data_IF_711113062528
#
_entry.id   IF_711113062528
#
_cell.length_a   1.000
_cell.length_b   1.000
_cell.length_c   1.000
_cell.angle_alpha   90.00
_cell.angle_beta   90.00
_cell.angle_gamma   90.00
#
_symmetry.space_group_name_H-M   'P 1'
#
loop_
_entity.id
_entity.type
_entity.pdbx_description
1 polymer ?
#
# COMPACT_ATOMS: atom_id res chain seq x y z
N UNK A 1 12.52 3.58 -10.80
CA UNK A 1 12.32 3.82 -10.02
C UNK A 1 11.05 5.12 -9.60
N UNK A 2 10.18 5.11 -8.72
CA UNK A 2 9.31 6.61 -8.54
C UNK A 2 9.95 6.56 -6.93
N UNK A 3 10.57 8.36 -7.38
CA UNK A 3 11.47 9.47 -6.40
C UNK A 3 10.72 10.55 -6.63
N UNK A 4 8.97 10.58 -6.52
CA UNK A 4 8.16 11.28 -6.09
C UNK A 4 8.08 11.75 -4.90
N UNK A 5 7.60 12.94 -4.48
CA UNK A 5 7.45 13.19 -3.20
C UNK A 5 6.06 12.52 -2.29
N UNK A 6 5.63 12.24 -2.99
CA UNK A 6 4.25 11.39 -2.76
C UNK A 6 4.99 10.17 -2.68
N UNK A 7 5.27 9.60 -3.14
CA UNK A 7 6.06 7.77 -2.99
C UNK A 7 6.56 7.53 -1.99
N UNK A 8 7.24 8.92 -1.65
CA UNK A 8 8.25 8.67 -1.02
C UNK A 8 8.00 8.91 0.86
N UNK A 9 6.71 10.12 0.49
CA UNK A 9 5.80 9.74 1.90
C UNK A 9 4.94 8.88 2.02
N UNK A 10 4.26 8.16 1.46
CA UNK A 10 4.19 7.25 1.55
C UNK A 10 5.01 6.08 1.78
N UNK A 11 6.08 5.80 1.44
CA UNK A 11 7.11 4.83 2.23
C UNK A 11 6.95 5.22 3.66
N UNK A 12 7.64 6.68 3.97
CA UNK A 12 7.57 7.31 4.76
C UNK A 12 6.73 6.81 6.36
N UNK A 13 5.44 6.86 5.69
CA UNK A 13 4.43 6.56 6.42
C UNK A 13 3.95 5.27 6.70
N UNK A 14 4.13 4.66 5.64
CA UNK A 14 4.11 3.27 6.43
C UNK A 14 5.04 1.72 6.81
N UNK A 15 4.63 2.49 8.02
CA UNK A 15 5.52 1.90 9.00
C UNK A 15 5.72 0.33 9.27
N UNK A 16 4.53 -0.54 9.14
CA UNK A 16 4.80 -1.49 8.77
C UNK A 16 5.61 -2.35 7.54
N UNK A 17 5.39 -2.03 6.83
CA UNK A 17 6.25 -2.45 5.68
C UNK A 17 7.71 -1.67 5.96
N UNK A 18 8.10 -0.60 6.92
CA UNK A 18 9.38 -0.61 7.03
C UNK A 18 10.10 -1.47 7.54
N UNK A 19 9.17 -1.58 9.04
CA UNK A 19 9.62 -2.72 9.96
C UNK A 19 9.90 -4.13 8.79
N UNK A 20 9.07 -4.23 8.43
CA UNK A 20 9.21 -5.61 7.51
C UNK A 20 10.46 -5.68 6.47
N UNK A 21 11.41 -4.22 6.61
CA UNK A 21 12.45 -4.55 5.02
C UNK A 21 13.47 -5.11 5.52
N UNK A 22 13.95 -6.19 5.55
CA UNK A 22 15.38 -6.77 5.43
C UNK A 22 16.52 -6.33 4.09
N UNK A 23 17.14 -5.70 4.52
CA UNK A 23 17.59 -4.83 3.55
C UNK A 23 19.14 -5.52 2.64
N UNK A 24 18.11 -5.46 1.72
CA UNK A 24 19.99 -6.43 0.31
C UNK A 24 20.43 -4.93 -0.20
N UNK A 25 21.57 -5.93 -0.78
CA UNK A 25 22.59 -4.95 -1.55
C UNK A 25 21.65 -4.59 -2.98
N UNK A 26 21.19 -3.31 -3.38
CA UNK A 26 20.80 -3.20 -4.37
C UNK A 26 19.48 -2.15 -3.83
N UNK A 27 18.70 -2.54 -2.68
CA UNK A 27 17.49 -1.38 -2.16
C UNK A 27 17.58 0.25 -2.19
N UNK A 28 16.92 0.54 -2.38
CA UNK A 28 16.63 1.66 -3.21
C UNK A 28 16.53 2.81 -1.46
N UNK A 29 16.72 3.60 -0.85
CA UNK A 29 16.15 4.76 0.13
C UNK A 29 16.51 5.90 -0.34
N UNK A 30 15.47 6.36 1.10
CA UNK A 30 15.68 7.94 1.44
C UNK A 30 16.57 8.02 2.75
N UNK A 31 17.24 9.05 2.97
CA UNK A 31 17.88 9.57 3.66
C UNK A 31 16.98 10.51 4.74
N UNK A 32 16.59 10.69 6.09
CA UNK A 32 16.38 11.34 6.73
C UNK A 32 16.79 12.56 7.00
N UNK A 33 18.42 12.22 7.21
CA UNK A 33 19.34 13.19 7.77
C UNK A 33 19.23 14.49 6.33
N UNK A 34 19.01 14.10 4.90
CA UNK A 34 19.50 14.37 3.85
C UNK A 34 18.58 14.89 3.01
N UNK A 35 17.74 15.83 3.47
CA UNK A 35 16.46 15.20 2.22
C UNK A 35 16.72 15.42 0.76
N UNK A 36 16.46 14.59 -0.13
CA UNK A 36 16.52 14.50 -1.44
C UNK A 36 17.70 13.76 -1.42
N UNK A 37 18.48 13.29 -0.42
CA UNK A 37 19.58 12.08 -1.06
C UNK A 37 19.10 10.95 -1.00
N UNK A 38 18.93 10.09 -2.89
CA UNK A 38 18.45 9.18 -2.27
C UNK A 38 19.63 8.23 -2.59
N UNK A 39 19.51 6.97 -2.01
CA UNK A 39 20.59 6.19 -2.20
C UNK A 39 20.47 5.21 -2.87
N UNK A 40 21.76 4.04 -2.93
CA UNK A 40 21.18 2.53 -2.84
C UNK A 40 22.13 1.69 -1.62
N UNK A 41 21.17 0.87 -0.88
CA UNK A 41 22.28 0.49 0.04
C UNK A 41 23.25 -0.51 -0.25
N UNK A 42 24.20 -0.41 0.03
CA UNK A 42 25.13 -1.13 0.02
C UNK A 42 26.37 -1.56 1.01
N UNK A 43 25.42 -2.00 2.35
CA UNK A 43 26.30 -1.44 3.72
C UNK A 43 26.05 -0.60 4.54
N UNK A 44 26.23 -0.75 5.64
CA UNK A 44 26.66 0.40 6.88
C UNK A 44 26.46 1.23 7.51
N UNK A 45 24.99 1.59 6.56
CA UNK A 45 24.09 3.08 7.37
C UNK A 45 23.52 2.82 8.34
N UNK A 46 22.94 3.27 8.99
CA UNK A 46 22.13 3.26 10.42
C UNK A 46 20.71 3.29 9.83
N UNK A 47 20.14 2.00 10.29
CA UNK A 47 18.28 1.91 9.66
C UNK A 47 17.54 2.80 10.10
N UNK A 48 17.38 3.15 11.38
CA UNK A 48 16.86 4.15 11.88
C UNK A 48 16.52 5.65 11.36
N UNK A 49 17.46 5.56 10.10
CA UNK A 49 17.84 7.58 9.33
C UNK A 49 16.97 6.85 8.19
N UNK A 50 16.84 5.84 7.84
CA UNK A 50 16.85 5.84 6.27
C UNK A 50 14.99 5.07 5.82
N UNK A 51 14.24 5.45 5.03
CA UNK A 51 13.44 5.12 4.41
C UNK A 51 13.16 4.34 3.22
N UNK A 52 13.00 3.10 3.20
CA UNK A 52 13.12 2.44 2.33
C UNK A 52 11.82 2.70 0.99
N UNK A 53 12.72 2.66 -0.04
CA UNK A 53 12.16 2.85 -1.10
C UNK A 53 11.72 1.83 -2.02
N UNK A 54 10.64 0.55 -1.71
CA UNK A 54 10.81 -0.55 -2.47
C UNK A 54 10.63 -0.30 -4.66
N UNK A 55 11.69 -1.12 -4.67
CA UNK A 55 11.15 -1.26 -6.19
C UNK A 55 10.06 -2.33 -6.34
N UNK A 56 9.34 -1.79 -7.59
CA UNK A 56 8.32 -2.75 -8.64
C UNK A 56 8.79 -3.85 -8.05
N UNK A 57 9.93 -4.73 -8.47
CA UNK A 57 10.41 -5.88 -8.42
C UNK A 57 10.15 -6.73 -7.03
N UNK A 58 10.77 -5.59 -5.77
CA UNK A 58 10.45 -5.70 -4.32
C UNK A 58 9.24 -6.15 -3.86
N UNK A 59 8.21 -5.06 -4.12
CA UNK A 59 6.90 -5.27 -3.83
C UNK A 59 6.59 -6.25 -4.34
N UNK A 60 6.33 -6.90 -5.68
CA UNK A 60 6.22 -8.12 -6.64
C UNK A 60 7.03 -9.50 -5.40
N UNK A 61 7.53 -9.00 -5.48
CA UNK A 61 8.36 -10.47 -4.26
C UNK A 61 7.67 -10.57 -3.13
N UNK A 62 7.16 -9.24 -2.24
CA UNK A 62 6.98 -9.43 -1.25
C UNK A 62 4.96 -10.07 -1.29
N UNK A 63 4.52 -10.00 -2.53
CA UNK A 63 3.71 -11.06 -2.96
C UNK A 63 3.26 -12.64 -3.32
N UNK A 64 4.68 -12.67 -4.29
CA UNK A 64 4.71 -13.44 -4.72
C UNK A 64 4.90 -15.01 -3.40
N UNK A 65 5.43 -14.32 -2.22
CA UNK A 65 5.06 -15.79 -1.20
C UNK A 65 4.29 -16.46 -0.76
N UNK A 66 2.99 -15.71 -1.90
CA UNK A 66 1.72 -16.65 -1.16
C UNK A 66 0.86 -16.89 -1.89
N UNK A 67 0.69 -16.60 -3.03
CA UNK A 67 -0.50 -16.94 -4.13
C UNK A 67 0.07 -16.96 -5.99
N UNK A 68 -0.61 -18.35 -6.54
CA UNK A 68 -0.58 -18.21 -7.35
C UNK A 68 -0.88 -16.73 -8.06
N UNK A 69 0.08 -16.36 -9.29
CA UNK A 69 -0.41 -15.09 -10.43
C UNK A 69 -1.27 -14.80 -10.59
N UNK A 70 -2.18 -15.96 -11.29
CA UNK A 70 -3.46 -15.78 -11.50
C UNK A 70 -4.71 -14.63 -10.67
N UNK A 71 -4.54 -15.58 -9.32
CA UNK A 71 -5.30 -14.81 -8.32
C UNK A 71 -4.69 -13.31 -7.74
N UNK A 72 -3.93 -12.95 -7.80
CA UNK A 72 -2.66 -11.85 -7.88
C UNK A 72 -3.56 -10.84 -8.88
N UNK A 73 -3.53 -11.03 -10.24
CA UNK A 73 -4.54 -10.31 -10.87
C UNK A 73 -5.43 -9.91 -10.79
N UNK A 74 -6.21 -11.11 -10.20
CA UNK A 74 -7.55 -10.81 -9.95
C UNK A 74 -7.73 -9.91 -8.75
N UNK A 75 -7.28 -9.66 -7.76
CA UNK A 75 -7.08 -9.91 -6.25
C UNK A 75 -6.63 -7.75 -6.53
N UNK A 76 -5.42 -7.68 -7.62
CA UNK A 76 -5.46 -6.56 -7.64
C UNK A 76 -6.04 -5.52 -8.73
N UNK A 77 -6.83 -6.28 -9.85
CA UNK A 77 -8.20 -6.03 -10.26
C UNK A 77 -8.77 -5.19 -9.73
N UNK A 78 -9.47 -6.24 -8.58
CA UNK A 78 -10.68 -5.99 -7.65
C UNK A 78 -10.48 -4.66 -6.81
N UNK A 79 -9.09 -4.62 -6.19
CA UNK A 79 -8.62 -3.47 -5.63
C UNK A 79 -8.62 -2.21 -6.24
N UNK A 80 -8.66 -2.07 -7.79
CA UNK A 80 -8.24 -0.97 -8.87
C UNK A 80 -9.68 -0.41 -8.71
N UNK A 81 -10.88 -1.49 -8.77
CA UNK A 81 -11.82 -1.30 -8.98
C UNK A 81 -12.74 -0.41 -7.75
N UNK A 82 -12.84 -1.03 -6.79
CA UNK A 82 -13.04 -0.94 -5.66
C UNK A 82 -12.47 0.46 -4.70
N UNK A 83 -11.22 0.85 -4.94
CA UNK A 83 -10.15 1.96 -4.01
C UNK A 83 -9.90 2.74 -5.17
N UNK A 84 -9.43 2.76 -6.43
CA UNK A 84 -8.88 3.43 -7.78
C UNK A 84 -9.64 4.09 -8.71
N UNK A 85 -10.82 3.31 -9.01
CA UNK A 85 -11.75 3.51 -10.07
C UNK A 85 -12.71 4.61 -9.55
N UNK A 86 -13.27 5.73 -10.16
CA UNK A 86 -14.98 6.49 -10.50
C UNK A 86 -15.65 5.30 -10.38
N UNK A 87 -16.82 5.08 -9.43
CA UNK A 87 -17.97 4.58 -9.54
C UNK A 87 -19.08 5.32 -10.32
N UNK A 88 -18.94 4.73 -11.42
CA UNK A 88 -19.37 4.57 -12.95
C UNK A 88 -21.01 4.30 -12.98
N UNK A 89 -21.53 3.45 -12.17
CA UNK A 89 -22.41 1.98 -12.08
C UNK A 89 -22.56 1.15 -13.55
N UNK A 90 -23.64 1.17 -14.10
CA UNK A 90 -23.78 0.10 -14.61
C UNK A 90 -23.50 0.28 -16.43
N UNK A 91 -22.25 1.34 -16.39
CA UNK A 91 -21.74 1.43 -18.05
C UNK A 91 -20.52 0.29 -18.50
N UNK A 92 -21.03 0.52 -20.06
CA UNK A 92 -20.33 -0.18 -20.73
C UNK A 92 -18.28 -0.23 -20.80
N UNK A 93 -18.08 0.54 -20.18
CA UNK A 93 -16.67 1.18 -20.12
C UNK A 93 -15.84 1.10 -19.10
N UNK A 94 -14.49 0.68 -19.13
CA UNK A 94 -13.51 0.62 -18.38
C UNK A 94 -13.52 2.21 -17.46
N UNK A 95 -13.93 2.29 -16.02
CA UNK A 95 -13.97 3.83 -15.13
C UNK A 95 -12.57 4.02 -15.70
N UNK A 96 -12.39 5.31 -15.55
CA UNK A 96 -11.26 6.41 -15.25
C UNK A 96 -11.09 6.05 -13.80
N UNK A 97 -10.05 6.07 -13.39
CA UNK A 97 -9.10 6.35 -12.34
C UNK A 97 -9.78 7.63 -11.85
N UNK A 98 -9.92 7.72 -10.50
CA UNK A 98 -10.65 8.78 -9.57
C UNK A 98 -9.35 9.83 -9.57
N UNK A 99 -9.75 10.87 -10.06
CA UNK A 99 -8.35 12.45 -9.82
C UNK A 99 -7.48 11.66 -9.59
N UNK A 100 -7.38 11.33 -8.44
CA UNK A 100 -6.41 11.40 -7.27
C UNK A 100 -5.33 10.59 -7.17
N UNK A 101 -5.40 9.66 -8.43
CA UNK A 101 -4.70 8.16 -8.72
C UNK A 101 -4.81 8.42 -10.37
N UNK A 102 -5.26 9.36 -11.65
CA UNK A 102 -4.50 9.42 -12.62
C UNK A 102 -3.07 9.72 -12.97
N UNK A 103 -2.50 9.99 -11.92
CA UNK A 103 -0.67 10.27 -12.05
C UNK A 103 0.00 9.61 -11.14
N UNK A 104 -0.54 8.38 -10.71
CA UNK A 104 -0.27 7.15 -9.97
C UNK A 104 0.81 6.19 -10.72
N UNK A 105 1.87 6.11 -10.02
CA UNK A 105 2.87 5.17 -10.74
C UNK A 105 2.52 4.27 -10.60
N UNK A 106 3.22 2.94 -11.22
CA UNK A 106 2.75 1.69 -10.74
C UNK A 106 3.03 1.63 -9.50
N UNK A 107 4.09 1.90 -9.16
CA UNK A 107 5.38 1.77 -7.47
C UNK A 107 4.15 2.32 -6.98
N UNK A 108 3.57 3.30 -6.64
CA UNK A 108 2.25 3.68 -5.89
C UNK A 108 1.20 2.72 -5.65
N UNK A 109 0.77 2.33 -6.94
CA UNK A 109 -0.18 1.61 -7.24
C UNK A 109 0.04 0.16 -6.47
N UNK A 110 0.92 -0.49 -6.66
CA UNK A 110 1.95 -1.71 -5.78
C UNK A 110 2.00 -1.69 -4.84
N UNK A 111 2.23 -0.43 -4.02
CA UNK A 111 2.60 -0.30 -2.70
C UNK A 111 1.17 0.37 -2.36
N UNK A 112 0.34 0.61 -2.11
CA UNK A 112 -1.15 1.15 -1.55
C UNK A 112 -1.98 -0.55 -2.04
N UNK A 113 -1.61 -1.18 -3.41
CA UNK A 113 -2.77 -2.77 -3.03
C UNK A 113 -1.59 -3.64 -2.00
N UNK A 114 -0.20 -3.77 -1.83
CA UNK A 114 0.24 -4.52 -0.45
C UNK A 114 -0.24 -4.08 0.69
N UNK A 115 -0.30 -2.79 1.11
CA UNK A 115 -0.54 -2.09 2.03
C UNK A 115 -2.27 -2.57 2.54
N UNK A 116 -2.39 -2.29 1.45
CA UNK A 116 -4.46 -2.97 1.57
C UNK A 116 -4.63 -4.34 2.04
N UNK A 117 -3.91 -4.88 1.22
CA UNK A 117 -4.06 -6.63 0.97
C UNK A 117 -2.91 -7.40 2.82
N UNK A 118 -2.05 -6.99 2.81
CA UNK A 118 -1.14 -7.67 3.85
C UNK A 118 -1.41 -6.72 5.30
N UNK A 119 -1.48 -5.32 5.25
CA UNK A 119 -1.51 -4.89 6.25
C UNK A 119 -2.55 -3.67 6.77
N UNK A 120 -3.82 -3.66 6.10
CA UNK A 120 -5.50 -3.34 6.10
C UNK A 120 -5.50 -2.40 5.68
N UNK A 121 -4.82 -1.52 5.52
CA UNK A 121 -4.68 0.20 5.11
C UNK A 121 -4.55 0.35 3.58
N UNK A 122 -5.76 2.12 3.32
CA UNK A 122 -5.57 2.64 2.24
C UNK A 122 -5.03 3.69 2.45
N UNK A 123 -4.27 4.54 1.28
CA UNK A 123 -3.74 5.65 1.42
C UNK A 123 -4.84 6.68 0.75
N UNK A 124 -5.50 7.62 1.77
CA UNK A 124 -6.17 8.92 1.87
C UNK A 124 -5.25 10.12 1.36
N UNK A 125 -5.44 9.85 -0.04
CA UNK A 125 -5.02 11.38 -0.52
C UNK A 125 -5.19 12.79 -0.02
N UNK A 126 -6.14 13.48 0.45
CA UNK A 126 -6.74 14.21 1.05
C UNK A 126 -5.64 14.38 2.15
N UNK A 127 -5.83 13.44 2.93
CA UNK A 127 -5.19 13.34 4.32
C UNK A 127 -3.66 13.22 4.49
N UNK A 128 -3.13 12.49 2.95
CA UNK A 128 -2.01 12.21 2.57
C UNK A 128 -1.54 11.49 3.52
N UNK A 129 -1.94 10.22 4.35
CA UNK A 129 -2.06 9.31 5.21
C UNK A 129 -2.72 7.89 5.07
N UNK A 130 -1.78 6.79 5.63
CA UNK A 130 -2.85 5.34 5.15
C UNK A 130 -3.58 5.28 6.72
N UNK A 131 -4.90 4.97 5.97
CA UNK A 131 -6.14 4.82 6.58
C UNK A 131 -6.20 3.24 7.06
N UNK A 132 -6.95 3.11 8.19
CA UNK A 132 -7.31 1.66 8.34
C UNK A 132 -8.48 1.59 7.31
N UNK A 133 -8.37 0.73 6.61
CA UNK A 133 -9.67 0.03 5.64
C UNK A 133 -10.71 -0.24 6.28
N UNK A 134 -11.96 0.58 6.10
CA UNK A 134 -13.50 0.83 6.58
C UNK A 134 -13.72 -0.65 5.93
N UNK A 135 -14.50 -1.51 6.71
CA UNK A 135 -15.66 -2.86 6.25
C UNK A 135 -16.77 -1.54 5.44
N UNK A 136 -17.31 -1.88 4.60
CA UNK A 136 -18.50 -1.78 4.31
C UNK A 136 -19.32 -1.80 5.24
N UNK A 137 -19.64 -0.30 5.48
CA UNK A 137 -21.05 -0.66 7.06
C UNK A 137 -22.03 -1.64 6.46
N UNK A 138 -22.35 -2.79 7.01
CA UNK A 138 -23.49 -3.58 6.76
C UNK A 138 -24.69 -2.91 7.26
N UNK A 139 -25.44 -2.34 6.08
CA UNK A 139 -26.73 -1.72 6.44
C UNK A 139 -27.15 -2.46 7.52
N UNK A 140 -27.15 -2.14 8.89
CA UNK A 140 -27.69 -2.53 10.16
C UNK A 140 -27.80 -1.11 10.75
N UNK A 141 -28.85 -0.79 10.62
CA UNK A 141 -29.18 0.76 11.59
C UNK A 141 -28.50 0.60 12.95
N UNK A 142 -27.41 0.74 13.30
CA UNK A 142 -26.72 1.41 14.87
C UNK A 142 -25.56 1.60 14.71
N UNK A 143 -25.22 3.11 15.03
CA UNK A 143 -24.22 3.45 14.79
C UNK A 143 -22.97 3.46 15.48
N UNK A 144 -22.32 2.00 15.25
CA UNK A 144 -21.50 2.07 16.67
C UNK A 144 -19.65 0.93 15.60
N UNK A 145 -19.12 2.44 15.12
CA UNK A 145 -18.00 1.69 14.38
C UNK A 145 -17.23 0.63 15.52
N UNK A 146 -17.27 -0.48 14.69
CA UNK A 146 -16.45 -1.35 15.23
C UNK A 146 -14.91 -1.60 14.54
N UNK A 147 -13.79 -1.75 15.26
CA UNK A 147 -12.62 -2.19 14.68
C UNK A 147 -12.47 -3.85 14.61
N UNK A 148 -11.82 -4.20 13.54
CA UNK A 148 -10.88 -5.72 14.31
C UNK A 148 -9.98 -5.66 13.67
N UNK A 149 -9.06 -7.11 14.28
CA UNK A 149 -8.17 -7.67 14.39
C UNK A 149 -7.88 -8.96 13.47
N UNK A 150 -6.85 -9.20 12.69
CA UNK A 150 -6.68 -10.51 11.59
C UNK A 150 -6.42 -11.53 13.07
N UNK A 151 -6.97 -12.46 12.93
CA UNK A 151 -6.38 -13.96 13.65
C UNK A 151 -4.94 -14.41 12.93
N UNK A 152 -4.64 -15.76 13.85
CA UNK A 152 -3.48 -16.37 12.70
C UNK A 152 -3.61 -16.77 12.36
N UNK A 153 -4.74 -17.44 11.74
CA UNK A 153 -5.39 -17.49 9.95
C UNK A 153 -5.64 -16.32 9.25
N UNK A 154 -5.37 -15.42 9.74
CA UNK A 154 -5.53 -14.29 8.72
C UNK A 154 -7.15 -14.11 8.42
N UNK A 155 -8.18 -14.51 9.11
CA UNK A 155 -9.24 -14.58 9.08
C UNK A 155 -9.58 -13.58 10.00
N UNK A 156 -10.66 -12.90 9.51
CA UNK A 156 -11.06 -11.14 10.16
C UNK A 156 -12.05 -11.76 11.63
N UNK A 157 -11.21 -11.17 12.78
CA UNK A 157 -12.39 -11.81 14.15
C UNK A 157 -12.77 -10.29 14.54
N UNK A 158 -13.99 -10.44 15.46
CA UNK A 158 -14.27 -9.55 15.93
C UNK A 158 -13.70 -9.44 17.30
N UNK A 159 -12.47 -8.29 17.98
CA UNK A 159 -12.45 -8.11 19.31
C UNK A 159 -13.26 -7.41 19.65
N UNK A 160 -13.84 -8.35 20.58
CA UNK A 160 -14.27 -7.68 22.10
C UNK A 160 -13.95 -6.90 23.01
#
# INVERSE_FOLDING_TARGET
MDISEKYIKMCKQADDIQKDWEPQVGDWFHDKNYPGAIGIWQSSLPMDTLVWLPSEERLEQMHEKRRNIYFFIEDFIDFMCDNLLEDYGDVPYTPPFRKEWEEASMQQLRLAFLMSEKYGKFWDNDKEEWMPKRLPSNDTQDGSDQLMVKDSDNSWIKHE
#
